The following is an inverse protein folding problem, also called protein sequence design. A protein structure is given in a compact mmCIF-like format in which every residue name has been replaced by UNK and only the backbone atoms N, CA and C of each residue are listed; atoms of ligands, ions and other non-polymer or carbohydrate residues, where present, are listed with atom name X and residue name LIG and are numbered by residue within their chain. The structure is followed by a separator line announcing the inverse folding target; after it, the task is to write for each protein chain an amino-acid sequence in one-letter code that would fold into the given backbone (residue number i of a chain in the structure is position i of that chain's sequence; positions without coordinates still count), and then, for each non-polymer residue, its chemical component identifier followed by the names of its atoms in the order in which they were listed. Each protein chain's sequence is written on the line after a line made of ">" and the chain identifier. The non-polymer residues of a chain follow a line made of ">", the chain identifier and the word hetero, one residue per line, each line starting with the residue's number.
data_IF_792415723321
#
_entry.id   IF_792415723321
#
_cell.length_a   1.000
_cell.length_b   1.000
_cell.length_c   1.000
_cell.angle_alpha   90.00
_cell.angle_beta   90.00
_cell.angle_gamma   90.00
#
_symmetry.space_group_name_H-M   'P 1'
#
loop_
_entity.id
_entity.type
_entity.pdbx_description
1 polymer ?
#
# COMPACT_ATOMS: atom_id res chain seq x y z
N UNK A 1 12.78 0.58 25.31
CA UNK A 1 12.44 -0.09 24.72
C UNK A 1 11.74 -0.01 23.23
N UNK A 2 11.15 -0.73 22.49
CA UNK A 2 11.38 -0.47 21.26
C UNK A 2 10.82 0.73 20.61
N UNK A 3 11.16 0.90 19.77
CA UNK A 3 10.04 1.99 19.47
C UNK A 3 9.31 1.18 18.50
N UNK A 4 8.57 0.30 18.71
CA UNK A 4 7.92 -0.58 18.00
C UNK A 4 7.38 0.12 16.25
N UNK A 5 6.74 1.67 16.55
CA UNK A 5 5.93 2.30 15.13
C UNK A 5 7.21 2.67 14.12
N UNK A 6 8.91 1.95 14.30
CA UNK A 6 9.78 2.37 13.69
C UNK A 6 10.19 1.39 13.12
N UNK A 7 9.74 0.30 13.45
CA UNK A 7 9.72 -1.05 12.98
C UNK A 7 9.58 -1.39 11.56
N UNK A 8 10.38 -2.39 10.83
CA UNK A 8 9.91 -2.75 9.04
C UNK A 8 8.48 -3.22 9.65
N UNK A 9 8.33 -4.39 10.61
CA UNK A 9 7.07 -4.35 10.10
C UNK A 9 6.12 -3.92 10.95
N UNK A 10 6.37 -2.80 11.71
CA UNK A 10 5.16 -2.28 12.14
C UNK A 10 4.72 -1.75 10.80
N UNK A 11 5.51 -1.15 10.34
CA UNK A 11 5.28 0.07 8.93
C UNK A 11 4.52 -1.34 7.87
N UNK A 12 5.37 -2.04 7.91
CA UNK A 12 4.35 -2.87 7.06
C UNK A 12 3.02 -2.97 7.15
N UNK A 13 3.19 -3.39 8.57
CA UNK A 13 1.36 -3.90 9.20
C UNK A 13 0.63 -2.78 8.77
N UNK A 14 0.68 -1.61 9.08
CA UNK A 14 0.16 -0.39 8.96
C UNK A 14 0.06 -0.35 7.51
N UNK A 15 1.12 -0.38 6.61
CA UNK A 15 0.45 -0.13 4.81
C UNK A 15 -0.67 -0.74 4.83
N UNK A 16 -0.11 -2.28 4.92
CA UNK A 16 -1.78 -3.72 4.71
C UNK A 16 -2.85 -3.14 5.38
N UNK A 17 -2.94 -2.68 6.28
CA UNK A 17 -3.86 -2.09 7.21
C UNK A 17 -4.46 -0.82 6.07
N UNK A 18 -3.64 0.33 6.03
CA UNK A 18 -4.47 1.12 5.25
C UNK A 18 -5.02 0.29 3.89
N UNK A 19 -4.59 -0.08 3.41
CA UNK A 19 -4.72 -1.05 2.31
C UNK A 19 -6.15 -1.52 2.10
N UNK A 20 -6.57 -1.89 3.62
CA UNK A 20 -7.77 -2.59 3.69
C UNK A 20 -8.84 -1.71 3.84
N UNK A 21 -8.42 -0.66 4.67
CA UNK A 21 -9.50 0.60 4.69
C UNK A 21 -9.87 0.96 3.80
N UNK A 22 -8.91 0.94 2.81
CA UNK A 22 -9.17 2.23 1.69
C UNK A 22 -8.64 3.22 1.18
N UNK A 23 -7.85 3.12 1.96
CA UNK A 23 -6.82 4.31 2.21
C UNK A 23 -5.32 4.26 1.35
N UNK A 24 -5.44 4.43 -0.14
CA UNK A 24 -4.89 3.55 -0.71
C UNK A 24 -3.12 3.79 -1.01
N UNK A 25 -3.39 5.45 -0.60
CA UNK A 25 -2.12 6.44 -0.64
C UNK A 25 -1.49 6.54 0.10
N UNK A 26 -2.21 6.46 1.70
CA UNK A 26 -1.64 6.37 2.90
C UNK A 26 -0.64 5.19 2.78
N UNK A 27 -1.39 4.08 2.24
CA UNK A 27 -0.69 2.53 2.22
C UNK A 27 0.12 2.72 0.86
N UNK A 28 0.39 3.25 -0.09
CA UNK A 28 1.37 3.21 -1.12
C UNK A 28 2.72 3.89 -0.16
N UNK A 29 2.27 4.97 0.25
CA UNK A 29 3.60 5.63 1.31
C UNK A 29 4.17 4.22 1.96
N UNK A 30 3.34 4.07 3.32
CA UNK A 30 3.23 2.80 4.08
C UNK A 30 4.28 1.82 3.63
N UNK A 31 3.87 1.11 2.44
CA UNK A 31 4.61 0.20 1.65
C UNK A 31 6.09 0.44 1.15
N UNK A 32 5.75 1.21 0.46
CA UNK A 32 7.12 2.28 -0.10
C UNK A 32 8.16 2.09 1.08
N UNK A 33 7.79 2.67 2.58
CA UNK A 33 8.82 3.04 3.43
C UNK A 33 9.41 1.66 3.83
N UNK A 34 8.02 0.52 3.87
CA UNK A 34 8.58 -0.77 4.24
C UNK A 34 9.40 -1.26 3.12
N UNK A 35 9.72 -1.07 2.23
CA UNK A 35 10.39 -1.83 1.22
C UNK A 35 12.04 -1.60 1.13
N UNK A 36 12.03 0.04 1.48
CA UNK A 36 13.21 0.53 1.81
C UNK A 36 13.92 0.20 3.19
N UNK A 37 12.94 0.31 3.62
CA UNK A 37 13.72 -1.09 5.43
C UNK A 37 13.85 -2.01 5.02
N UNK A 38 13.45 -2.98 3.74
CA UNK A 38 13.85 -4.24 3.85
C UNK A 38 13.41 -5.22 3.96
N UNK A 39 12.05 -5.02 4.06
CA UNK A 39 10.67 -5.28 3.99
C UNK A 39 10.41 -6.23 2.36
N UNK A 40 10.51 -7.34 2.13
CA UNK A 40 10.50 -8.04 0.85
C UNK A 40 8.83 -8.30 0.24
N UNK A 41 7.99 -8.47 1.63
CA UNK A 41 6.74 -8.75 1.33
C UNK A 41 5.87 -6.86 1.04
N UNK A 42 6.20 -6.23 1.25
CA UNK A 42 6.14 -4.79 0.83
C UNK A 42 5.85 -4.63 -0.25
N UNK A 43 7.01 -4.70 -1.05
CA UNK A 43 7.01 -4.93 -2.61
C UNK A 43 6.15 -5.41 -2.89
N UNK A 44 5.83 -7.04 -2.81
CA UNK A 44 4.70 -7.71 -3.52
C UNK A 44 3.40 -6.95 -2.75
N UNK A 45 3.05 -6.34 -1.89
CA UNK A 45 1.81 -5.90 -1.53
C UNK A 45 1.66 -4.40 -2.53
N UNK A 46 2.94 -4.04 -2.68
CA UNK A 46 3.07 -2.48 -3.35
C UNK A 46 2.61 -2.64 -5.16
N UNK A 47 2.87 -3.94 -5.49
CA UNK A 47 2.29 -4.29 -6.67
C UNK A 47 0.97 -4.80 -6.79
N UNK A 48 0.60 -5.37 -5.93
CA UNK A 48 -1.21 -5.61 -5.88
C UNK A 48 -1.52 -3.92 -5.47
N UNK A 49 -1.06 -3.08 -4.60
CA UNK A 49 -1.51 -2.14 -4.56
C UNK A 49 -1.63 -0.99 -5.57
N UNK A 50 -0.83 -1.17 -6.40
CA UNK A 50 -1.04 -0.81 -7.81
C UNK A 50 -2.01 -0.88 -8.60
N UNK A 51 -1.69 -2.93 -9.37
CA UNK A 51 -2.85 -2.86 -9.65
C UNK A 51 -4.46 -2.22 -9.31
N UNK A 52 -4.89 -2.44 -8.15
CA UNK A 52 -5.59 -2.13 -7.30
C UNK A 52 -5.98 -0.80 -7.76
N UNK A 53 -4.89 0.35 -7.53
CA UNK A 53 -5.49 1.65 -8.20
C UNK A 53 -5.76 1.36 -10.00
N UNK A 54 -4.90 0.89 -10.78
CA UNK A 54 -4.81 0.37 -12.06
C UNK A 54 -6.15 -0.05 -11.97
N UNK A 55 -6.83 -0.87 -11.54
CA UNK A 55 -8.20 -1.75 -12.19
C UNK A 55 -9.16 0.14 -11.66
N UNK A 56 -8.78 0.44 -10.79
CA UNK A 56 -10.44 1.78 -10.26
C UNK A 56 -10.09 2.74 -11.44
N UNK A 57 -8.54 2.81 -11.84
CA UNK A 57 -8.50 4.18 -12.70
C UNK A 57 -9.08 3.70 -13.98
N UNK A 58 -8.65 2.06 -14.57
CA UNK A 58 -9.84 1.84 -15.34
C UNK A 58 -11.20 2.34 -15.40
N UNK A 59 -11.94 1.55 -14.45
CA UNK A 59 -13.22 1.35 -14.37
C UNK A 59 -13.49 2.60 -14.49
N UNK A 60 -13.45 3.47 -13.68
CA UNK A 60 -13.95 4.84 -13.92
C UNK A 60 -13.84 5.41 -14.91
N UNK A 61 -12.44 5.06 -15.84
CA UNK A 61 -12.63 5.64 -16.97
C UNK A 61 -13.55 5.17 -17.68
N UNK A 62 -14.13 3.50 -17.38
CA UNK A 62 -15.07 3.02 -18.46
C UNK A 62 -16.24 3.93 -18.27
N UNK A 63 -16.62 4.04 -17.16
CA UNK A 63 -17.68 4.64 -16.60
C UNK A 63 -17.83 5.81 -17.32
N UNK A 64 -16.85 6.61 -17.12
CA UNK A 64 -17.03 7.84 -17.69
C UNK A 64 -17.42 8.14 -18.95
N UNK A 65 -17.09 7.31 -20.02
CA UNK A 65 -17.61 7.08 -21.25
C UNK A 65 -19.13 6.73 -21.80
N UNK A 66 -19.60 6.31 -20.55
CA UNK A 66 -20.93 6.16 -20.69
C UNK A 66 -21.40 7.78 -20.29
#
# INVERSE_FOLDING_TARGET
>A
MAKAGNAPEAVHAKGVLSMLTGDLAEAESLLKQAQDMGVKAAAINLEELRKKIEDNAVFDSFNAVK
#
